data_IF_615128371176
#
_entry.id   IF_615128371176
#
_cell.length_a   1.000
_cell.length_b   1.000
_cell.length_c   1.000
_cell.angle_alpha   90.00
_cell.angle_beta   90.00
_cell.angle_gamma   90.00
#
_symmetry.space_group_name_H-M   'P 1'
#
loop_
_entity.id
_entity.type
_entity.pdbx_description
1 polymer ?
#
# COMPACT_ATOMS: atom_id res chain seq x y z
N UNK A 1 103.36 -13.76 -9.17
CA UNK A 1 103.64 -15.16 -9.59
C UNK A 1 102.27 -15.81 -9.02
N UNK A 2 101.88 -16.53 -9.64
CA UNK A 2 100.83 -17.39 -9.88
C UNK A 2 100.42 -18.81 -8.20
N UNK A 3 99.03 -18.99 -8.26
CA UNK A 3 98.29 -19.82 -7.78
C UNK A 3 98.00 -20.54 -6.39
N UNK A 4 96.85 -20.12 -5.85
CA UNK A 4 95.90 -21.15 -5.87
C UNK A 4 94.52 -20.95 -4.99
N UNK A 5 92.98 -21.28 -5.69
CA UNK A 5 92.12 -21.27 -5.01
C UNK A 5 91.75 -22.38 -4.01
N UNK A 6 91.18 -23.03 -2.86
CA UNK A 6 89.68 -22.49 -2.92
C UNK A 6 88.90 -22.34 -1.53
N UNK A 7 88.16 -22.28 -1.57
CA UNK A 7 86.44 -22.37 -0.72
C UNK A 7 86.31 -22.39 0.86
N UNK A 8 85.60 -21.29 0.92
CA UNK A 8 84.10 -21.76 1.64
C UNK A 8 83.39 -20.62 2.38
N UNK A 9 81.99 -20.65 1.78
CA UNK A 9 80.68 -20.83 2.35
C UNK A 9 79.89 -20.15 3.41
N UNK A 10 79.46 -18.83 3.13
CA UNK A 10 78.49 -18.22 3.80
C UNK A 10 76.89 -17.80 2.73
N UNK A 11 75.45 -18.03 4.09
CA UNK A 11 74.89 -18.53 4.10
C UNK A 11 73.83 -17.10 3.35
N UNK A 12 73.06 -16.88 2.83
CA UNK A 12 72.44 -15.37 2.96
C UNK A 12 70.86 -16.03 2.56
N UNK A 13 70.66 -15.73 3.58
CA UNK A 13 68.40 -15.76 3.37
C UNK A 13 67.58 -15.26 2.54
N UNK A 14 67.23 -15.88 1.97
CA UNK A 14 66.03 -15.31 0.73
C UNK A 14 64.54 -15.66 1.42
N UNK A 15 64.24 -14.02 1.48
CA UNK A 15 62.62 -14.47 2.02
C UNK A 15 61.80 -14.40 0.55
N UNK A 16 60.79 -14.98 0.71
CA UNK A 16 60.19 -15.29 -0.20
C UNK A 16 58.79 -14.48 -0.02
N UNK A 17 58.35 -13.29 -1.15
CA UNK A 17 57.14 -12.69 -1.10
C UNK A 17 56.52 -13.31 -1.84
N UNK A 18 55.23 -14.43 -2.10
CA UNK A 18 54.99 -14.83 -3.03
C UNK A 18 53.55 -13.78 -3.36
N UNK A 19 53.31 -13.03 -4.32
CA UNK A 19 52.36 -12.40 -5.05
C UNK A 19 51.30 -13.19 -5.71
N UNK A 20 49.66 -13.62 -5.15
CA UNK A 20 48.96 -14.18 -5.77
C UNK A 20 48.23 -12.77 -6.75
N UNK A 21 47.66 -12.67 -7.96
CA UNK A 21 47.10 -11.93 -8.40
C UNK A 21 45.74 -12.61 -8.65
N UNK A 22 44.78 -12.16 -8.67
CA UNK A 22 43.45 -12.79 -8.15
C UNK A 22 42.77 -11.84 -9.56
N UNK A 23 42.45 -12.93 -10.28
CA UNK A 23 41.65 -12.60 -11.66
C UNK A 23 40.43 -12.02 -11.03
N UNK A 24 39.94 -11.43 -11.14
CA UNK A 24 38.20 -11.23 -10.91
C UNK A 24 37.75 -11.25 -12.25
N UNK A 25 37.30 -12.42 -12.66
CA UNK A 25 36.28 -12.24 -13.15
C UNK A 25 34.59 -11.57 -13.08
N UNK A 26 34.44 -10.45 -14.21
CA UNK A 26 33.34 -9.88 -14.11
C UNK A 26 32.19 -10.85 -15.04
N UNK A 27 31.19 -11.35 -14.15
CA UNK A 27 30.12 -11.77 -14.39
C UNK A 27 29.27 -10.86 -14.60
N UNK A 28 28.95 -10.68 -16.09
CA UNK A 28 27.76 -9.16 -16.17
C UNK A 28 26.47 -10.01 -15.18
N UNK A 29 26.08 -9.47 -14.55
CA UNK A 29 24.08 -10.03 -14.45
C UNK A 29 23.34 -9.73 -15.32
N UNK A 30 22.41 -10.45 -15.42
CA UNK A 30 21.58 -10.18 -16.95
C UNK A 30 20.95 -9.05 -16.17
N UNK A 31 20.21 -8.23 -16.91
CA UNK A 31 19.31 -7.46 -16.50
C UNK A 31 17.53 -7.71 -15.73
N UNK A 32 17.74 -9.37 -16.33
CA UNK A 32 16.41 -10.33 -15.83
C UNK A 32 16.53 -11.11 -14.58
N UNK A 33 17.81 -10.63 -13.94
CA UNK A 33 18.36 -11.24 -13.00
C UNK A 33 18.31 -10.43 -12.00
N UNK A 34 18.38 -8.91 -12.19
CA UNK A 34 18.39 -7.60 -11.23
C UNK A 34 16.94 -7.25 -10.97
N UNK A 35 16.12 -7.89 -12.15
CA UNK A 35 14.68 -7.16 -11.62
C UNK A 35 13.91 -8.55 -10.65
N UNK A 36 14.23 -9.41 -10.20
CA UNK A 36 14.13 -10.45 -9.30
C UNK A 36 14.23 -10.09 -8.06
N UNK A 37 15.43 -9.06 -7.68
CA UNK A 37 15.65 -8.77 -6.13
C UNK A 37 14.30 -7.77 -5.48
N UNK A 38 14.08 -8.13 -4.53
CA UNK A 38 12.95 -7.02 -3.57
C UNK A 38 13.12 -5.70 -3.99
N UNK A 39 12.39 -4.66 -3.77
CA UNK A 39 12.72 -3.12 -3.63
C UNK A 39 13.36 -2.76 -2.86
N UNK A 40 14.76 -2.20 -2.70
CA UNK A 40 15.86 -1.35 -1.62
C UNK A 40 14.97 -0.90 -0.80
N UNK A 41 14.45 -0.95 0.07
CA UNK A 41 13.80 -0.27 1.29
C UNK A 41 15.39 0.76 2.03
N UNK A 42 15.26 1.65 1.65
CA UNK A 42 16.37 2.77 2.43
C UNK A 42 15.66 4.13 3.12
N UNK A 43 15.82 3.60 4.41
CA UNK A 43 15.40 5.06 5.44
C UNK A 43 16.81 6.07 4.97
N UNK A 44 16.00 7.32 4.58
CA UNK A 44 16.45 8.77 4.04
C UNK A 44 17.06 9.05 5.81
N UNK A 45 18.31 9.57 5.83
CA UNK A 45 18.92 10.36 6.47
C UNK A 45 17.95 11.76 6.68
N UNK A 46 17.24 11.74 7.35
CA UNK A 46 15.93 13.09 7.14
C UNK A 46 14.63 12.47 7.75
N UNK A 47 14.29 11.65 7.88
CA UNK A 47 13.22 10.85 8.48
C UNK A 47 12.13 10.88 7.37
N UNK A 48 12.37 11.34 6.04
CA UNK A 48 11.64 11.22 4.59
C UNK A 48 11.93 9.07 3.92
N UNK A 49 10.42 8.41 4.39
CA UNK A 49 10.58 7.10 4.03
C UNK A 49 10.14 7.18 1.96
N UNK A 50 10.22 6.71 1.32
CA UNK A 50 10.42 6.68 0.23
C UNK A 50 10.26 4.58 -0.21
N UNK A 51 9.34 4.34 -1.19
CA UNK A 51 9.66 3.19 -1.64
C UNK A 51 10.00 3.09 -3.40
N UNK A 52 11.22 2.60 -3.25
CA UNK A 52 12.11 2.75 -4.59
C UNK A 52 11.54 2.06 -5.45
N UNK A 53 11.43 2.03 -6.78
CA UNK A 53 10.96 0.99 -8.14
C UNK A 53 12.19 0.29 -8.61
N UNK A 54 12.24 -0.90 -9.00
CA UNK A 54 12.69 -1.67 -9.22
C UNK A 54 13.43 -1.26 -10.74
N UNK A 55 14.33 -1.40 -11.38
CA UNK A 55 15.01 -1.34 -12.76
C UNK A 55 14.49 -1.67 -14.19
N UNK A 56 13.80 -1.11 -14.62
CA UNK A 56 13.17 -1.79 -15.82
C UNK A 56 12.07 -2.24 -15.75
N UNK A 57 11.28 -2.23 -14.48
CA UNK A 57 10.55 -3.16 -14.20
C UNK A 57 9.05 -2.06 -13.40
N UNK A 58 8.05 -2.46 -13.63
CA UNK A 58 6.42 -1.83 -13.48
C UNK A 58 6.53 -1.91 -12.12
N UNK A 59 6.33 -0.59 -11.14
CA UNK A 59 5.68 -1.12 -9.72
C UNK A 59 4.42 -1.49 -9.55
N UNK A 60 4.25 -2.44 -8.91
CA UNK A 60 2.65 -3.09 -8.57
C UNK A 60 2.44 -3.12 -7.42
N UNK A 61 1.08 -2.20 -7.29
CA UNK A 61 0.34 -2.42 -5.70
C UNK A 61 -0.66 -3.17 -6.06
N UNK A 62 -0.55 -4.21 -4.55
CA UNK A 62 -2.14 -4.94 -4.41
C UNK A 62 -3.02 -3.78 -3.49
N UNK A 63 -4.28 -3.77 -4.08
CA UNK A 63 -5.06 -3.20 -2.59
C UNK A 63 -6.16 -3.98 -2.18
N UNK A 64 -5.57 -4.15 -0.94
CA UNK A 64 -6.37 -5.64 -0.24
C UNK A 64 -7.62 -4.39 0.53
N UNK A 65 -8.68 -4.83 0.70
CA UNK A 65 -9.81 -3.75 1.35
C UNK A 65 -10.78 -4.54 2.21
N UNK A 66 -11.68 -4.27 3.17
CA UNK A 66 -12.67 -5.25 3.80
C UNK A 66 -11.77 -6.70 4.08
N UNK A 67 -11.46 -6.71 4.95
CA UNK A 67 -10.75 -8.03 5.22
C UNK A 67 -11.48 -8.52 6.50
N UNK A 68 -11.69 -7.64 7.81
CA UNK A 68 -13.15 -7.93 8.79
C UNK A 68 -12.02 -9.45 9.49
N UNK A 69 -10.72 -9.13 9.61
CA UNK A 69 -10.62 -10.07 10.81
C UNK A 69 -10.77 -10.07 11.99
N UNK A 70 -10.94 -11.34 12.77
CA UNK A 70 -11.49 -11.22 14.22
C UNK A 70 -13.00 -11.21 14.29
N UNK A 71 -13.71 -10.82 13.30
CA UNK A 71 -15.31 -11.20 13.50
C UNK A 71 -15.78 -12.23 14.06
N UNK A 72 -16.91 -12.44 14.77
CA UNK A 72 -17.46 -13.58 15.26
C UNK A 72 -16.37 -14.36 15.93
N UNK A 73 -15.24 -14.32 16.52
CA UNK A 73 -14.23 -14.82 16.70
C UNK A 73 -14.10 -16.25 18.25
N UNK A 74 -15.64 -16.00 18.87
CA UNK A 74 -15.93 -16.86 19.86
C UNK A 74 -16.94 -17.78 19.07
N UNK A 75 -17.33 -17.78 18.19
CA UNK A 75 -17.73 -19.11 17.14
C UNK A 75 -16.58 -19.78 16.46
N UNK A 76 -16.92 -20.88 15.48
CA UNK A 76 -16.11 -21.76 14.85
C UNK A 76 -16.19 -20.79 13.58
N UNK A 77 -17.17 -20.40 12.74
CA UNK A 77 -17.25 -19.44 11.74
C UNK A 77 -16.15 -18.11 11.71
N UNK A 78 -16.37 -17.70 12.61
CA UNK A 78 -15.42 -16.40 12.33
C UNK A 78 -13.50 -16.76 12.18
N UNK A 79 -12.94 -17.91 12.63
CA UNK A 79 -11.67 -18.00 12.99
C UNK A 79 -11.08 -18.95 11.23
N UNK A 80 -12.39 -19.80 10.91
CA UNK A 80 -12.33 -20.13 8.96
C UNK A 80 -12.56 -18.93 8.03
N UNK A 81 -13.60 -17.62 8.55
CA UNK A 81 -13.03 -16.46 8.00
C UNK A 81 -12.08 -16.13 7.23
N UNK A 82 -11.40 -15.92 8.84
CA UNK A 82 -9.59 -15.12 8.68
C UNK A 82 -9.02 -15.95 8.03
N UNK A 83 -9.01 -17.34 8.29
CA UNK A 83 -8.01 -18.67 7.36
C UNK A 83 -8.20 -18.16 5.84
N UNK A 84 -9.68 -18.10 5.52
CA UNK A 84 -9.86 -17.90 3.67
C UNK A 84 -9.62 -16.80 3.36
N UNK A 85 -9.59 -15.66 3.85
CA UNK A 85 -8.74 -14.06 4.28
C UNK A 85 -7.28 -14.47 3.84
N UNK A 86 -7.01 -15.07 4.19
CA UNK A 86 -5.52 -15.30 4.16
C UNK A 86 -5.02 -16.59 2.56
N UNK A 87 -5.73 -17.23 2.74
CA UNK A 87 -5.82 -18.10 1.63
C UNK A 87 -6.24 -16.64 -0.03
N UNK A 88 -7.12 -15.77 0.37
CA UNK A 88 -7.52 -14.91 -0.65
C UNK A 88 -6.03 -14.15 -1.19
N UNK A 89 -5.61 -13.54 0.04
CA UNK A 89 -4.00 -12.76 -0.04
C UNK A 89 -3.00 -13.55 -0.67
N UNK A 90 -3.03 -14.73 0.04
CA UNK A 90 -1.81 -15.63 -0.73
C UNK A 90 -2.25 -15.56 -2.27
N UNK A 91 -3.42 -16.18 -2.74
CA UNK A 91 -3.58 -16.44 -4.05
C UNK A 91 -3.09 -15.21 -4.91
N UNK A 92 -3.82 -14.11 -4.45
CA UNK A 92 -3.83 -12.91 -5.32
C UNK A 92 -2.03 -12.64 -5.30
N UNK A 93 -1.37 -12.78 -4.35
CA UNK A 93 0.15 -12.02 -4.36
C UNK A 93 0.81 -13.63 -4.95
N UNK A 94 0.65 -14.61 -5.02
CA UNK A 94 1.31 -15.82 -6.19
C UNK A 94 0.92 -15.82 -7.66
N UNK A 95 -0.47 -15.31 -7.75
CA UNK A 95 -0.72 -14.52 -9.16
C UNK A 95 -0.32 -13.67 -10.02
N UNK A 96 0.11 -12.77 -8.99
CA UNK A 96 0.54 -10.92 -9.23
C UNK A 96 2.34 -11.03 -8.25
N UNK A 97 3.14 -12.35 -8.41
CA UNK A 97 4.66 -12.44 -7.90
C UNK A 97 5.46 -11.57 -8.06
N UNK A 98 4.81 -10.14 -9.16
CA UNK A 98 5.80 -9.06 -9.08
C UNK A 98 5.21 -7.79 -8.19
N UNK A 99 4.47 -8.18 -7.17
CA UNK A 99 3.81 -7.65 -6.60
C UNK A 99 5.00 -6.17 -5.56
N UNK A 100 5.38 -5.58 -5.17
CA UNK A 100 6.42 -4.06 -5.23
C UNK A 100 5.69 -3.98 -3.56
N UNK A 101 4.29 -3.26 -3.57
CA UNK A 101 3.70 -3.12 -2.49
C UNK A 101 2.75 -3.66 -2.27
N UNK A 102 2.10 -3.54 -1.15
CA UNK A 102 0.97 -3.62 -0.71
C UNK A 102 -0.12 -2.58 0.01
N UNK A 103 -1.00 -2.19 -0.38
CA UNK A 103 -2.12 -1.34 0.69
C UNK A 103 -3.08 -2.10 1.10
N UNK A 104 -2.84 -2.04 2.60
CA UNK A 104 -4.42 -2.12 3.35
C UNK A 104 -5.71 -1.11 3.43
N UNK A 105 -6.39 -1.17 3.19
CA UNK A 105 -7.48 0.39 2.71
C UNK A 105 -8.90 -0.35 3.46
N UNK A 106 -8.64 0.02 4.47
CA UNK A 106 -10.05 0.13 5.56
C UNK A 106 -10.29 -1.47 6.06
N UNK A 107 -11.04 -1.51 7.30
CA UNK A 107 -11.60 -2.49 7.69
C UNK A 107 -10.76 -3.40 7.67
N UNK A 108 -9.97 -3.32 8.05
CA UNK A 108 -8.01 -4.53 8.47
C UNK A 108 -9.10 -5.78 9.59
N UNK A 109 -9.36 -5.45 10.18
CA UNK A 109 -10.04 -6.17 11.88
C UNK A 109 -11.51 -5.68 12.06
N UNK A 110 -12.46 -6.35 12.17
CA UNK A 110 -13.32 -6.33 12.77
C UNK A 110 -13.34 -5.33 14.28
N UNK A 111 -13.56 -4.29 14.42
CA UNK A 111 -12.85 -3.30 15.54
C UNK A 111 -14.31 -3.55 16.58
N UNK A 112 -15.51 -3.26 16.58
CA UNK A 112 -16.66 -3.31 17.04
C UNK A 112 -16.95 -4.42 17.84
N UNK A 113 -16.63 -5.62 16.54
CA UNK A 113 -16.66 -7.08 16.72
C UNK A 113 -15.89 -8.25 17.93
N UNK A 114 -14.41 -7.31 18.15
CA UNK A 114 -13.99 -7.55 18.83
C UNK A 114 -13.41 -7.55 20.40
N UNK A 115 -14.22 -7.98 21.07
CA UNK A 115 -14.34 -7.79 22.74
C UNK A 115 -13.10 -8.22 23.17
N UNK A 116 -12.16 -8.04 22.91
CA UNK A 116 -10.59 -8.37 23.31
C UNK A 116 -9.92 -7.16 23.66
N UNK A 117 -9.08 -7.10 25.33
CA UNK A 117 -8.20 -6.39 25.47
C UNK A 117 -6.79 -5.66 24.28
N UNK A 118 -6.88 -6.60 23.58
CA UNK A 118 -5.29 -6.95 22.58
C UNK A 118 -5.86 -7.64 21.17
N UNK A 119 -6.16 -6.35 20.29
CA UNK A 119 -6.22 -7.33 19.17
C UNK A 119 -5.53 -7.33 17.77
N UNK A 120 -4.19 -7.07 18.38
CA UNK A 120 -2.91 -6.77 17.59
C UNK A 120 -2.64 -8.39 17.06
N UNK A 121 -2.58 -9.50 17.64
CA UNK A 121 -2.72 -11.15 17.16
C UNK A 121 -3.71 -10.88 15.97
N UNK A 122 -4.77 -10.41 15.73
CA UNK A 122 -5.66 -10.39 14.11
C UNK A 122 -5.00 -9.48 13.20
N UNK A 123 -4.11 -8.40 13.59
CA UNK A 123 -3.43 -7.65 12.91
C UNK A 123 -2.56 -8.25 12.31
N UNK A 124 -1.44 -8.82 13.06
CA UNK A 124 -0.71 -9.67 13.04
C UNK A 124 -0.88 -10.71 11.89
N UNK A 125 -2.21 -11.37 12.04
CA UNK A 125 -2.58 -12.57 10.86
C UNK A 125 -2.91 -12.04 9.55
N UNK A 126 -3.66 -11.03 9.54
CA UNK A 126 -4.15 -9.91 8.10
C UNK A 126 -3.07 -9.34 7.22
N UNK A 127 -1.82 -9.19 8.27
CA UNK A 127 -0.63 -8.99 7.35
C UNK A 127 0.59 -10.01 6.93
N UNK A 128 -0.15 -11.10 7.57
CA UNK A 128 1.29 -12.26 7.21
C UNK A 128 1.20 -12.68 6.33
N UNK A 129 0.50 -12.41 4.84
CA UNK A 129 0.54 -12.78 3.38
C UNK A 129 2.14 -11.58 3.04
N UNK A 130 1.87 -10.80 3.13
CA UNK A 130 2.29 -9.73 2.38
C UNK A 130 3.84 -9.54 3.70
N UNK A 131 3.89 -9.62 4.66
CA UNK A 131 5.37 -10.12 5.85
C UNK A 131 6.39 -11.48 5.29
N UNK A 132 5.49 -12.39 5.16
CA UNK A 132 5.88 -13.72 4.51
C UNK A 132 6.48 -13.38 3.26
N UNK A 133 6.28 -12.72 2.52
CA UNK A 133 6.76 -13.07 1.31
C UNK A 133 8.01 -11.37 1.48
N UNK A 134 8.29 -11.27 2.26
CA UNK A 134 9.07 -9.46 2.78
C UNK A 134 8.46 -8.64 1.89
N UNK A 135 7.08 -7.73 1.46
CA UNK A 135 6.63 -7.09 0.58
C UNK A 135 6.07 -5.81 1.69
N UNK A 136 7.12 -4.77 1.37
CA UNK A 136 6.28 -3.30 2.34
C UNK A 136 5.05 -3.07 2.00
N UNK A 137 4.37 -2.76 2.83
CA UNK A 137 2.93 -2.20 3.21
C UNK A 137 2.88 -0.62 3.70
N UNK A 138 1.71 -0.16 3.19
CA UNK A 138 1.01 0.52 4.33
C UNK A 138 -0.84 0.89 4.43
N UNK A 139 -1.49 1.41 5.11
CA UNK A 139 -2.09 1.10 5.79
C UNK A 139 -3.15 2.67 6.01
N UNK A 140 -4.63 2.53 5.12
CA UNK A 140 -5.36 3.58 5.26
C UNK A 140 -6.43 3.68 6.23
N UNK A 141 -5.78 3.20 7.34
CA UNK A 141 -6.98 3.05 8.93
C UNK A 141 -6.58 2.33 9.70
N UNK A 142 -7.10 2.62 11.16
CA UNK A 142 -8.01 2.07 11.31
C UNK A 142 -8.32 2.46 13.17
N UNK A 143 -10.04 1.99 13.54
CA UNK A 143 -10.31 2.59 14.35
C UNK A 143 -10.45 2.60 16.20
N UNK A 144 -10.77 4.24 16.78
CA UNK A 144 -10.36 4.32 18.40
C UNK A 144 -11.77 4.94 18.87
N UNK A 145 -11.77 5.25 20.24
CA UNK A 145 -12.39 5.94 21.27
C UNK A 145 -11.51 6.97 21.96
N UNK A 146 -11.69 8.37 21.95
CA UNK A 146 -10.88 8.92 22.95
C UNK A 146 -11.45 8.42 24.56
N UNK A 147 -10.55 9.23 25.60
CA UNK A 147 -10.56 8.92 26.53
C UNK A 147 -11.79 9.87 26.93
N UNK A 148 -13.32 9.03 27.17
CA UNK A 148 -13.93 9.21 28.61
C UNK A 148 -14.98 8.52 28.18
N UNK A 149 -14.57 7.22 29.03
CA UNK A 149 -15.54 6.34 29.37
C UNK A 149 -16.72 5.82 28.37
N UNK A 150 -16.80 5.73 27.50
CA UNK A 150 -17.81 5.23 26.78
C UNK A 150 -17.36 4.06 26.12
N UNK A 151 -17.16 2.37 27.03
CA UNK A 151 -18.06 1.10 27.03
C UNK A 151 -17.33 0.89 25.73
N UNK A 152 -16.34 0.75 25.01
CA UNK A 152 -15.85 0.29 23.73
C UNK A 152 -14.58 -0.47 24.76
N UNK A 153 -14.62 -2.28 24.34
CA UNK A 153 -14.24 -3.41 25.12
C UNK A 153 -12.96 -3.78 24.27
N UNK A 154 -12.56 -3.46 23.21
CA UNK A 154 -11.63 -3.52 22.27
C UNK A 154 -10.23 -2.84 22.10
N UNK A 155 -8.85 -3.01 21.64
CA UNK A 155 -7.84 -2.54 21.16
C UNK A 155 -8.34 -0.86 19.87
N UNK A 156 -7.72 -0.18 20.70
CA UNK A 156 -7.89 1.39 19.65
C UNK A 156 -6.99 1.41 18.46
N UNK A 157 -7.60 2.56 17.85
CA UNK A 157 -6.97 3.08 16.49
C UNK A 157 -5.67 3.02 16.42
N UNK A 158 -4.90 4.15 17.33
CA UNK A 158 -4.01 4.26 17.63
C UNK A 158 -2.85 3.01 18.35
N UNK A 159 -3.49 2.39 19.45
CA UNK A 159 -2.53 1.04 19.37
C UNK A 159 -2.61 0.15 18.33
N UNK A 160 -3.13 0.05 17.62
CA UNK A 160 -2.97 -0.69 16.07
C UNK A 160 -2.21 -0.05 15.30
N UNK A 161 -2.19 0.72 15.02
CA UNK A 161 -1.00 1.75 13.98
C UNK A 161 0.34 1.84 14.86
N UNK A 162 0.28 1.90 16.03
CA UNK A 162 1.20 2.11 16.75
C UNK A 162 1.99 0.59 16.89
N UNK A 163 1.27 -0.46 16.58
CA UNK A 163 1.76 -1.94 16.48
C UNK A 163 2.13 -2.07 15.22
N UNK A 164 1.16 -1.22 14.12
CA UNK A 164 1.93 -1.51 12.78
C UNK A 164 2.93 -1.12 12.27
N UNK A 165 3.02 0.67 12.92
CA UNK A 165 4.68 1.35 12.53
C UNK A 165 5.61 0.65 13.53
N UNK A 166 5.79 0.35 14.74
CA UNK A 166 6.52 -0.05 15.46
C UNK A 166 7.30 -1.45 15.46
N UNK A 167 6.27 -2.43 15.23
CA UNK A 167 6.59 -3.71 15.27
C UNK A 167 6.97 -4.37 14.25
N UNK A 168 6.64 -3.40 13.14
CA UNK A 168 7.17 -4.01 11.33
C UNK A 168 7.75 -3.32 10.58
N UNK A 169 9.23 -3.70 10.55
CA UNK A 169 10.11 -3.11 9.62
C UNK A 169 9.83 -2.56 8.13
N UNK A 170 8.41 -3.57 7.55
CA UNK A 170 8.34 -3.45 6.29
C UNK A 170 7.04 -2.14 6.37
N UNK A 171 6.48 -2.08 7.51
CA UNK A 171 5.21 -0.88 7.71
C UNK A 171 6.15 0.34 6.92
N UNK A 172 5.18 0.91 6.12
CA UNK A 172 5.75 2.39 5.27
C UNK A 172 3.81 3.06 5.90
N UNK A 173 3.21 2.60 6.52
CA UNK A 173 2.01 3.67 7.56
C UNK A 173 2.86 4.42 8.30
N UNK A 174 1.64 5.60 8.79
CA UNK A 174 2.35 6.96 9.60
C UNK A 174 1.12 7.32 9.99
N UNK A 175 1.42 8.00 11.27
CA UNK A 175 0.14 8.89 11.72
C UNK A 175 0.39 10.12 11.16
N UNK A 176 -1.27 10.34 11.30
CA UNK A 176 -1.13 12.26 10.59
C UNK A 176 -0.53 13.18 11.27
N UNK A 177 -0.36 14.45 11.24
CA UNK A 177 -0.49 15.48 11.88
C UNK A 177 -1.59 15.40 13.40
N UNK A 178 -1.09 16.26 14.32
CA UNK A 178 -1.81 15.79 15.66
C UNK A 178 -3.29 16.46 15.60
N UNK A 179 -3.06 17.68 15.25
CA UNK A 179 -4.08 18.65 14.44
C UNK A 179 -5.08 18.39 13.67
N UNK A 180 -5.19 17.40 13.35
CA UNK A 180 -6.03 16.59 12.34
C UNK A 180 -7.08 15.53 13.17
N UNK A 181 -6.17 15.17 14.36
CA UNK A 181 -7.76 14.59 15.36
C UNK A 181 -8.94 15.14 15.08
N UNK A 182 -9.89 14.18 15.29
CA UNK A 182 -9.81 12.64 15.86
C UNK A 182 -9.26 11.24 14.73
N UNK A 183 -8.55 11.94 13.64
CA UNK A 183 -8.35 11.41 12.10
C UNK A 183 -6.73 10.90 12.75
N UNK A 184 -6.56 9.61 12.60
CA UNK A 184 -5.01 8.95 13.04
C UNK A 184 -4.51 8.97 12.10
N UNK A 185 -4.84 8.41 10.73
CA UNK A 185 -3.58 8.31 9.55
C UNK A 185 -3.96 9.09 8.72
N UNK A 186 -2.88 10.06 8.20
CA UNK A 186 -2.67 10.73 7.30
C UNK A 186 -1.11 11.45 7.05
N UNK A 187 -1.40 10.52 5.55
CA UNK A 187 0.22 11.15 5.38
C UNK A 187 0.53 10.71 3.83
N UNK A 188 1.77 11.10 3.16
CA UNK A 188 2.28 10.65 1.39
C UNK A 188 3.29 9.92 1.63
N UNK A 189 3.61 9.18 0.86
CA UNK A 189 4.37 8.43 0.56
C UNK A 189 4.90 8.69 -1.20
N UNK A 190 6.16 9.12 -1.02
CA UNK A 190 7.17 8.78 -2.52
C UNK A 190 7.28 7.64 -3.10
N UNK A 191 6.63 7.21 -4.51
CA UNK A 191 7.34 6.13 -5.08
C UNK A 191 8.70 6.60 -5.91
N UNK A 192 9.28 6.63 -5.70
CA UNK A 192 11.21 6.94 -6.30
C UNK A 192 11.26 5.88 -7.95
N UNK A 193 11.98 7.17 -8.55
CA UNK A 193 12.70 6.13 -9.88
C UNK A 193 13.29 5.00 -9.65
N UNK A 194 13.34 4.53 -10.11
CA UNK A 194 14.95 3.21 -10.23
C UNK A 194 16.18 4.24 -10.26
N UNK A 195 16.11 5.12 -10.94
CA UNK A 195 17.43 5.78 -11.38
C UNK A 195 17.88 6.72 -10.16
N UNK A 196 17.06 7.33 -9.67
CA UNK A 196 17.72 8.45 -8.94
C UNK A 196 16.10 7.92 -7.58
N UNK A 197 16.91 8.20 -6.35
CA UNK A 197 15.78 7.42 -5.39
C UNK A 197 15.23 8.88 -4.54
N UNK A 198 15.98 10.14 -5.45
CA UNK A 198 15.33 11.57 -5.12
C UNK A 198 13.99 12.34 -5.76
N UNK A 199 14.12 10.95 -7.47
CA UNK A 199 12.92 11.64 -8.20
C UNK A 199 11.83 11.00 -7.92
N UNK A 200 10.86 11.29 -7.26
CA UNK A 200 9.30 10.91 -7.57
C UNK A 200 8.90 10.59 -8.94
N UNK A 201 8.48 9.49 -9.10
CA UNK A 201 7.37 8.91 -9.97
C UNK A 201 5.88 8.99 -9.71
N UNK A 202 5.56 8.85 -8.61
CA UNK A 202 4.06 9.05 -8.02
C UNK A 202 3.88 9.39 -6.72
N UNK A 203 3.19 10.28 -5.85
CA UNK A 203 2.66 10.28 -4.58
C UNK A 203 1.49 9.39 -4.39
N UNK A 204 1.76 8.41 -3.33
CA UNK A 204 0.45 7.83 -2.88
C UNK A 204 0.06 8.75 -1.08
N UNK A 205 -1.27 9.18 -1.47
CA UNK A 205 -1.97 10.21 -0.53
C UNK A 205 -2.66 8.97 0.13
N UNK A 206 -2.48 8.75 1.95
CA UNK A 206 -3.26 8.00 2.80
C UNK A 206 -4.44 9.06 3.52
N UNK A 207 -5.27 9.15 3.26
CA UNK A 207 -6.49 9.88 4.40
C UNK A 207 -7.03 9.28 4.91
N UNK A 208 -7.70 9.27 6.30
CA UNK A 208 -8.18 8.14 7.66
C UNK A 208 -9.94 9.03 7.45
N UNK A 209 -10.89 8.43 6.75
CA UNK A 209 -12.70 8.74 6.98
C UNK A 209 -12.87 8.88 7.60
N UNK A 210 -12.52 8.06 8.81
CA UNK A 210 -13.42 7.66 10.29
C UNK A 210 -14.01 6.20 10.49
N UNK A 211 -14.81 6.11 10.45
CA UNK A 211 -15.70 4.98 10.83
C UNK A 211 -15.45 4.08 12.24
N UNK A 212 -16.68 3.35 12.42
CA UNK A 212 -16.70 2.51 13.92
C UNK A 212 -17.62 3.65 15.27
N UNK A 213 -16.53 4.25 15.55
CA UNK A 213 -17.08 5.32 16.79
C UNK A 213 -16.60 6.38 16.16
N UNK A 214 -16.32 6.95 15.27
CA UNK A 214 -15.65 8.29 14.41
C UNK A 214 -16.81 8.61 13.26
N UNK A 215 -17.24 9.78 13.44
CA UNK A 215 -17.51 10.73 11.94
C UNK A 215 -16.81 10.10 10.72
N UNK A 216 -17.80 9.53 9.83
CA UNK A 216 -17.34 8.58 8.66
C UNK A 216 -17.47 10.26 7.21
N UNK A 217 -15.96 10.89 7.86
CA UNK A 217 -15.79 11.80 6.90
C UNK A 217 -14.36 12.01 6.67
N UNK A 218 -14.10 12.86 5.83
CA UNK A 218 -12.79 13.61 5.21
C UNK A 218 -13.15 14.97 6.13
N UNK A 219 -12.59 15.66 6.56
CA UNK A 219 -12.35 16.54 7.15
C UNK A 219 -12.17 18.22 6.90
N UNK A 220 -12.69 19.47 7.05
CA UNK A 220 -11.75 20.41 6.15
C UNK A 220 -10.60 20.27 6.82
N UNK A 221 -10.15 20.29 7.62
CA UNK A 221 -8.75 20.14 8.16
C UNK A 221 -7.96 19.20 7.30
N UNK A 222 -8.33 18.23 7.06
CA UNK A 222 -7.60 17.76 6.38
C UNK A 222 -7.52 17.59 4.83
N UNK A 223 -8.67 17.90 4.15
CA UNK A 223 -8.37 19.29 2.91
C UNK A 223 -7.36 19.96 3.25
N UNK A 224 -7.46 20.81 4.03
CA UNK A 224 -6.73 21.73 3.75
C UNK A 224 -5.27 21.63 3.95
N UNK A 225 -4.62 20.39 4.74
CA UNK A 225 -3.65 19.39 5.06
C UNK A 225 -3.45 18.87 3.90
N UNK A 226 -3.99 18.33 2.99
CA UNK A 226 -3.53 17.43 1.39
C UNK A 226 -3.66 19.07 0.83
N UNK A 227 -3.66 20.04 0.62
CA UNK A 227 -3.72 21.35 -0.32
C UNK A 227 -2.10 21.29 0.25
N UNK A 228 -1.96 22.04 1.52
CA UNK A 228 -0.63 22.29 1.70
C UNK A 228 0.24 21.33 0.99
N UNK A 229 0.17 20.38 1.83
CA UNK A 229 0.97 19.16 1.41
C UNK A 229 1.38 19.07 0.50
N UNK A 230 0.28 18.75 -1.00
CA UNK A 230 0.70 18.62 -1.87
C UNK A 230 1.12 19.95 -2.81
N UNK A 231 0.92 21.42 -2.17
CA UNK A 231 1.85 22.40 -2.88
C UNK A 231 3.15 22.48 -2.67
N UNK A 232 3.41 22.28 -1.13
CA UNK A 232 4.81 22.07 -0.55
C UNK A 232 5.80 21.02 -1.18
N UNK A 233 5.10 19.86 -1.68
CA UNK A 233 6.04 18.26 -2.53
C UNK A 233 5.78 18.32 -3.50
N UNK A 234 4.88 18.67 -4.53
CA UNK A 234 4.11 18.65 -5.45
C UNK A 234 4.09 20.04 -5.96
N UNK A 235 4.86 21.36 -6.47
CA UNK A 235 4.10 22.00 -6.56
C UNK A 235 2.87 22.96 -7.60
N UNK A 236 3.82 22.33 -8.70
CA UNK A 236 3.33 22.21 -10.14
C UNK A 236 2.62 21.31 -10.23
N UNK A 237 2.33 20.12 -9.35
CA UNK A 237 1.16 19.44 -10.13
C UNK A 237 2.11 18.54 -11.33
N UNK A 238 2.93 18.21 -11.40
CA UNK A 238 3.77 17.76 -11.99
C UNK A 238 3.85 15.72 -12.06
N UNK A 239 4.06 15.69 -10.74
CA UNK A 239 4.41 14.38 -10.29
C UNK A 239 2.30 13.42 -9.86
N UNK A 240 1.95 12.14 -10.93
CA UNK A 240 1.23 12.53 -10.73
C UNK A 240 0.81 11.70 -9.00
N UNK A 241 -0.51 11.86 -8.82
CA UNK A 241 -1.01 11.75 -7.37
C UNK A 241 -2.46 10.56 -7.15
N UNK A 242 -2.21 9.72 -6.49
CA UNK A 242 -3.15 8.20 -6.38
C UNK A 242 -3.45 8.22 -5.11
N UNK A 243 -4.85 8.37 -4.14
CA UNK A 243 -5.39 9.09 -3.08
C UNK A 243 -5.97 7.45 -2.72
N UNK A 244 -5.91 7.29 -1.30
CA UNK A 244 -6.41 6.19 -0.59
C UNK A 244 -7.09 6.83 0.37
N UNK A 245 -8.60 6.00 0.89
CA UNK A 245 -9.28 6.34 1.70
C UNK A 245 -10.06 5.09 1.95
N UNK A 246 -10.83 5.20 2.82
CA UNK A 246 -11.59 3.76 3.01
C UNK A 246 -13.15 4.14 2.56
N UNK A 247 -13.73 4.83 3.44
CA UNK A 247 -15.08 5.33 3.32
C UNK A 247 -15.15 5.93 1.96
N UNK A 248 -16.07 5.60 0.73
CA UNK A 248 -16.49 6.56 -0.88
C UNK A 248 -17.27 8.00 -0.07
N UNK A 249 -16.66 8.52 -0.62
CA UNK A 249 -17.45 10.79 -0.58
C UNK A 249 -18.46 10.19 -1.37
N UNK A 250 -19.43 10.95 -1.16
CA UNK A 250 -20.57 11.49 -1.68
C UNK A 250 -20.88 11.67 -3.75
N UNK A 251 -19.19 12.24 -4.06
CA UNK A 251 -19.25 12.18 -5.55
C UNK A 251 -19.47 10.13 -6.20
N UNK A 252 -18.94 9.30 -5.28
CA UNK A 252 -19.51 7.75 -5.69
C UNK A 252 -20.54 7.60 -6.00
N UNK A 253 -21.23 8.04 -5.00
CA UNK A 253 -22.95 7.70 -5.49
C UNK A 253 -23.71 8.63 -6.26
N UNK A 254 -22.97 9.80 -6.80
CA UNK A 254 -23.60 10.49 -7.89
C UNK A 254 -22.94 10.21 -9.42
N UNK A 255 -21.85 9.30 -9.22
CA UNK A 255 -21.39 8.36 -10.42
C UNK A 255 -21.73 7.26 -10.59
N UNK A 256 -22.24 6.37 -9.77
CA UNK A 256 -22.89 4.92 -9.72
C UNK A 256 -24.47 5.29 -9.05
N UNK A 257 -25.34 6.08 -9.68
CA UNK A 257 -26.65 5.99 -9.26
C UNK A 257 -27.42 5.18 -9.47
N UNK A 258 -28.77 4.30 -8.67
CA UNK A 258 -29.56 3.30 -8.77
C UNK A 258 -29.98 3.04 -10.27
N UNK A 259 -30.47 4.23 -11.00
CA UNK A 259 -30.84 4.29 -12.48
C UNK A 259 -29.98 5.20 -13.08
N UNK A 260 -28.81 4.45 -14.14
CA UNK A 260 -28.36 4.97 -15.34
C UNK A 260 -26.50 5.53 -14.60
N UNK A 261 -26.04 4.94 -15.45
CA UNK A 261 -24.68 4.44 -15.33
C UNK A 261 -24.25 5.49 -17.01
N UNK A 262 -23.68 6.68 -16.33
CA UNK A 262 -23.54 7.66 -17.28
C UNK A 262 -22.19 7.99 -18.07
N UNK A 263 -21.94 7.08 -18.24
CA UNK A 263 -20.01 7.27 -18.30
C UNK A 263 -19.89 5.55 -18.32
N UNK A 264 -18.90 5.39 -19.21
CA UNK A 264 -18.24 4.01 -19.06
C UNK A 264 -17.37 3.58 -17.94
N UNK A 265 -18.01 3.25 -17.10
CA UNK A 265 -17.37 2.42 -15.74
C UNK A 265 -16.88 0.94 -16.24
N UNK A 266 -15.93 0.33 -15.65
CA UNK A 266 -15.37 -1.05 -15.43
C UNK A 266 -15.94 -1.85 -13.94
N UNK A 267 -15.94 -2.71 -14.40
CA UNK A 267 -16.58 -3.33 -12.78
C UNK A 267 -17.92 -3.88 -12.33
N UNK A 268 -18.34 -4.21 -11.08
CA UNK A 268 -19.30 -4.54 -10.44
C UNK A 268 -19.54 -3.48 -10.10
N UNK A 269 -20.50 -2.41 -10.83
CA UNK A 269 -21.28 -1.28 -10.56
C UNK A 269 -22.84 -1.38 -9.38
N UNK A 270 -23.47 -2.31 -9.89
CA UNK A 270 -24.85 -2.19 -9.80
C UNK A 270 -25.32 -3.08 -8.60
N UNK A 271 -24.33 -4.08 -7.75
CA UNK A 271 -24.69 -4.86 -6.80
C UNK A 271 -25.17 -4.90 -5.51
N UNK A 272 -24.86 -3.43 -5.37
CA UNK A 272 -25.05 -2.73 -3.92
C UNK A 272 -25.43 -1.46 -4.54
N UNK A 273 -26.00 -0.83 -3.36
CA UNK A 273 -26.12 0.83 -3.18
C UNK A 273 -25.02 1.66 -2.86
N UNK A 274 -24.39 2.63 -3.54
CA UNK A 274 -23.12 3.35 -2.52
C UNK A 274 -23.39 4.14 -1.28
N UNK A 275 -22.97 3.10 -0.18
CA UNK A 275 -22.76 3.80 1.09
C UNK A 275 -21.60 4.63 1.49
N UNK A 276 -22.16 6.13 1.08
CA UNK A 276 -21.13 7.19 1.27
C UNK A 276 -20.81 8.08 2.54
N UNK A 277 -19.85 8.18 2.91
CA UNK A 277 -19.60 9.52 4.17
C UNK A 277 -20.58 10.39 4.43
N UNK A 278 -21.14 10.23 5.59
CA UNK A 278 -21.76 11.64 5.75
C UNK A 278 -22.02 13.49 5.60
N UNK A 279 -20.30 13.42 4.73
CA UNK A 279 -20.52 14.98 4.80
C UNK A 279 -18.96 14.93 3.47
N UNK A 280 -19.11 15.61 2.51
CA UNK A 280 -17.97 16.26 1.80
C UNK A 280 -17.55 17.05 1.99
N UNK A 281 -15.97 17.68 2.58
CA UNK A 281 -16.06 18.69 3.31
C UNK A 281 -15.11 19.50 2.74
N UNK A 282 -15.04 19.26 1.25
CA UNK A 282 -14.55 19.94 0.39
C UNK A 282 -13.21 19.20 -0.31
N UNK A 283 -13.10 18.38 0.13
CA UNK A 283 -11.55 17.55 -0.21
C UNK A 283 -11.99 17.27 -1.90
N UNK A 284 -13.29 16.66 -2.60
CA UNK A 284 -13.60 16.65 -3.81
C UNK A 284 -12.75 17.85 -4.54
N UNK A 285 -13.71 18.83 -4.25
CA UNK A 285 -12.99 20.25 -4.82
C UNK A 285 -11.53 20.02 -5.22
N UNK A 286 -10.92 20.37 -3.86
CA UNK A 286 -9.74 20.51 -4.34
C UNK A 286 -9.37 19.29 -5.22
N UNK A 287 -9.28 17.79 -5.00
CA UNK A 287 -9.11 16.81 -5.82
C UNK A 287 -9.50 16.83 -7.44
N UNK A 288 -10.40 17.67 -7.81
CA UNK A 288 -11.09 17.63 -9.00
C UNK A 288 -10.06 18.83 -9.92
N UNK A 289 -9.61 20.18 -9.18
CA UNK A 289 -9.07 21.13 -10.06
C UNK A 289 -7.42 20.69 -9.70
N UNK A 290 -7.33 20.03 -8.82
CA UNK A 290 -5.97 19.26 -9.30
C UNK A 290 -5.27 18.33 -10.39
N UNK A 291 -4.64 18.45 -11.32
CA UNK A 291 -4.31 17.75 -12.14
C UNK A 291 -3.85 16.49 -12.29
N UNK A 292 -2.86 16.69 -11.35
CA UNK A 292 -1.99 15.58 -10.71
C UNK A 292 -2.52 14.41 -10.33
N UNK A 293 -4.32 15.03 -9.59
CA UNK A 293 -4.81 13.35 -8.79
C UNK A 293 -5.04 12.68 -10.40
N UNK A 294 -4.59 11.72 -10.09
CA UNK A 294 -5.13 10.45 -11.28
C UNK A 294 -6.71 9.54 -10.68
N UNK A 295 -6.21 9.21 -9.53
CA UNK A 295 -7.57 8.39 -9.39
C UNK A 295 -7.78 8.87 -7.33
N UNK A 296 -9.04 8.57 -7.34
CA UNK A 296 -9.38 7.97 -5.66
C UNK A 296 -9.46 6.51 -5.69
N UNK A 297 -9.09 5.81 -4.41
CA UNK A 297 -9.10 4.31 -4.39
C UNK A 297 -9.96 4.17 -2.94
N UNK A 298 -10.80 3.35 -2.52
CA UNK A 298 -12.18 3.27 -1.39
C UNK A 298 -12.29 2.11 -1.61
N UNK A 299 -12.65 1.43 -0.44
CA UNK A 299 -13.41 -0.18 -0.07
C UNK A 299 -14.74 0.33 0.61
N UNK A 300 -15.01 -0.65 1.51
CA UNK A 300 -16.53 -0.07 2.50
C UNK A 300 -17.51 -0.68 1.77
N UNK A 301 -17.93 -0.93 0.80
CA UNK A 301 -18.70 -1.56 0.60
C UNK A 301 -18.66 -2.68 -0.65
N UNK A 302 -18.83 -4.01 0.01
CA UNK A 302 -18.27 -5.23 0.11
C UNK A 302 -18.50 -5.97 -1.73
N UNK A 303 -19.86 -5.20 -2.53
CA UNK A 303 -20.54 -5.97 -3.69
C UNK A 303 -19.67 -4.74 -4.60
N UNK A 304 -18.90 -4.35 -4.28
CA UNK A 304 -18.73 -2.68 -5.54
C UNK A 304 -16.74 -3.36 -5.20
N UNK A 305 -16.26 -2.67 -6.96
CA UNK A 305 -15.59 -3.40 -7.23
C UNK A 305 -15.14 -2.30 -8.48
N UNK A 306 -16.11 -1.24 -8.86
CA UNK A 306 -15.74 -0.56 -10.02
C UNK A 306 -14.64 0.74 -10.33
N UNK A 307 -14.27 0.68 -11.49
CA UNK A 307 -13.79 2.24 -11.93
C UNK A 307 -14.66 2.72 -12.49
N UNK A 308 -14.80 4.25 -12.62
CA UNK A 308 -15.72 5.26 -12.98
C UNK A 308 -14.99 6.63 -13.82
N UNK A 309 -15.06 7.31 -14.82
CA UNK A 309 -14.43 8.65 -14.70
C UNK A 309 -14.90 9.60 -13.92
N UNK A 310 -14.91 10.76 -13.28
CA UNK A 310 -14.73 11.62 -12.90
C UNK A 310 -14.21 13.19 -12.54
N UNK A 311 -14.66 13.62 -13.84
CA UNK A 311 -14.34 15.12 -14.23
C UNK A 311 -12.95 14.42 -15.27
N UNK A 312 -11.89 15.13 -14.01
CA UNK A 312 -10.55 14.68 -14.50
C UNK A 312 -9.70 13.50 -14.22
N UNK A 313 -10.69 12.78 -13.19
CA UNK A 313 -9.76 12.02 -12.45
C UNK A 313 -10.88 10.14 -12.35
N UNK A 314 -10.17 9.20 -11.76
CA UNK A 314 -10.92 8.02 -12.12
C UNK A 314 -11.35 8.11 -9.79
N UNK A 315 -12.44 7.52 -9.91
CA UNK A 315 -13.33 6.77 -8.34
C UNK A 315 -13.07 5.29 -8.55
N UNK A 316 -12.47 4.95 -8.04
CA UNK A 316 -12.46 3.34 -7.64
C UNK A 316 -12.05 2.41 -6.32
N UNK A 317 -13.35 1.77 -6.25
CA UNK A 317 -13.81 1.13 -5.25
C UNK A 317 -12.34 -0.11 -5.49
N UNK A 318 -12.05 -0.68 -4.48
CA UNK A 318 -11.40 -1.95 -4.26
C UNK A 318 -12.10 -3.11 -4.54
N UNK A 319 -11.71 -4.63 -4.49
CA UNK A 319 -12.36 -5.40 -4.25
C UNK A 319 -12.51 -5.73 -2.66
N UNK A 320 -13.73 -6.35 -2.24
CA UNK A 320 -13.81 -7.14 -0.85
C UNK A 320 -12.62 -8.09 -0.96
N UNK A 321 -11.40 -8.21 -0.21
CA UNK A 321 -10.93 -9.84 -0.20
C UNK A 321 -11.28 -10.22 1.14
N UNK A 322 -11.30 -9.86 2.18
CA UNK A 322 -11.55 -10.65 3.53
C UNK A 322 -13.55 -11.88 2.96
N UNK A 323 -12.79 -12.84 3.72
CA UNK A 323 -14.58 -13.30 4.30
C UNK A 323 -15.14 -13.06 4.89
N UNK A 324 -14.44 -12.48 6.21
CA UNK A 324 -15.19 -12.01 7.34
C UNK A 324 -16.27 -10.63 6.42
N UNK A 325 -16.92 -9.97 7.27
CA UNK A 325 -17.89 -9.30 6.44
C UNK A 325 -18.69 -9.29 5.92
N UNK A 326 -19.66 -8.23 5.19
CA UNK A 326 -21.48 -8.98 5.11
C UNK A 326 -21.12 -9.62 3.40
N UNK A 327 -22.02 -10.48 2.56
CA UNK A 327 -22.22 -10.78 1.58
C UNK A 327 -21.22 -11.83 0.90
N UNK A 328 -21.95 -12.13 -0.18
CA UNK A 328 -21.05 -13.65 -0.93
C UNK A 328 -20.60 -13.27 -2.08
N UNK A 329 -20.23 -12.39 -2.12
CA UNK A 329 -19.15 -11.88 -3.60
C UNK A 329 -18.24 -12.56 -3.61
N UNK A 330 -17.54 -13.17 -4.91
CA UNK A 330 -16.42 -13.14 -4.94
C UNK A 330 -15.25 -13.04 -4.72
N UNK A 331 -14.16 -13.22 -3.93
CA UNK A 331 -12.94 -12.43 -3.19
C UNK A 331 -12.40 -12.18 -4.51
N UNK A 332 -11.48 -11.16 -3.85
CA UNK A 332 -10.02 -10.67 -4.81
C UNK A 332 -9.34 -8.93 -4.12
N UNK A 333 -8.95 -8.79 -4.89
CA UNK A 333 -8.17 -7.48 -4.58
C UNK A 333 -8.18 -6.63 -5.96
N UNK A 334 -8.07 -5.27 -6.08
CA UNK A 334 -7.50 -4.58 -6.84
C UNK A 334 -5.79 -4.65 -7.01
N UNK A 335 -5.49 -4.30 -8.39
CA UNK A 335 -3.80 -3.98 -8.52
C UNK A 335 -4.12 -3.09 -9.33
N UNK A 336 -3.16 -2.24 -8.68
CA UNK A 336 -2.01 -1.28 -9.52
C UNK A 336 -1.17 -1.68 -10.22
N UNK A 337 -0.64 -1.11 -11.11
CA UNK A 337 0.61 -1.24 -11.92
C UNK A 337 0.81 -0.05 -12.42
N UNK A 338 1.92 0.79 -11.95
CA UNK A 338 2.61 2.01 -12.92
C UNK A 338 4.46 1.61 -13.26
N UNK A 339 4.22 2.14 -14.39
CA UNK A 339 4.97 2.06 -15.54
C UNK A 339 5.75 3.59 -15.62
N UNK A 340 7.04 3.58 -15.49
CA UNK A 340 7.84 4.68 -15.24
C UNK A 340 7.83 5.29 -16.53
N UNK A 341 8.66 4.71 -18.31
CA UNK A 341 8.57 4.70 -19.00
C UNK A 341 8.21 3.54 -20.51
N UNK A 342 7.02 4.06 -20.82
CA UNK A 342 6.53 5.35 -21.39
C UNK A 342 5.09 5.19 -19.87
N UNK A 343 5.90 6.28 -19.22
CA UNK A 343 4.62 6.46 -18.02
C UNK A 343 3.18 6.04 -18.29
N UNK A 344 2.53 5.51 -17.43
CA UNK A 344 1.45 4.66 -17.53
C UNK A 344 1.02 4.39 -16.03
N UNK A 345 -0.09 4.68 -15.55
CA UNK A 345 -1.40 3.77 -14.54
C UNK A 345 -2.60 3.07 -15.08
N UNK A 346 -2.10 1.60 -14.68
CA UNK A 346 -2.84 0.85 -15.07
C UNK A 346 -3.71 0.04 -13.55
N UNK A 347 -5.03 -0.50 -13.61
CA UNK A 347 -5.62 -0.72 -12.62
C UNK A 347 -6.57 -2.25 -13.40
N UNK A 348 -6.58 -3.22 -12.29
CA UNK A 348 -7.37 -4.00 -12.69
C UNK A 348 -8.01 -5.14 -11.53
N UNK A 349 -8.84 -5.96 -11.46
CA UNK A 349 -9.25 -6.58 -10.93
C UNK A 349 -8.94 -8.06 -10.67
N UNK A 350 -7.66 -8.35 -9.39
CA UNK A 350 -7.67 -10.56 -9.25
C UNK A 350 -8.41 -10.87 -8.28
N UNK A 351 -9.07 -12.11 -9.18
CA UNK A 351 -10.36 -12.69 -8.44
C UNK A 351 -9.11 -13.59 -7.71
N UNK A 352 -9.91 -14.58 -6.44
CA UNK A 352 -9.13 -15.33 -5.73
C UNK A 352 -9.03 -16.92 -7.01
N UNK A 353 -10.34 -16.70 -7.75
CA UNK A 353 -10.20 -18.17 -8.78
C UNK A 353 -8.83 -17.89 -9.78
N UNK A 354 -7.92 -16.97 -10.02
CA UNK A 354 -6.99 -16.37 -10.70
C UNK A 354 -7.41 -15.42 -11.88
N UNK A 355 -8.91 -15.24 -11.72
CA UNK A 355 -9.20 -14.40 -12.88
C UNK A 355 -9.15 -12.97 -13.42
N UNK A 356 -8.80 -12.25 -14.06
CA UNK A 356 -8.67 -11.09 -14.33
C UNK A 356 -9.74 -10.31 -14.98
N UNK A 357 -10.05 -9.18 -14.52
CA UNK A 357 -11.29 -8.51 -15.06
C UNK A 357 -11.15 -6.98 -14.48
N UNK A 358 -12.51 -6.36 -15.14
CA UNK A 358 -12.48 -4.37 -14.97
C UNK A 358 -11.36 -3.64 -15.23
N UNK A 359 -10.13 -4.21 -16.54
CA UNK A 359 -9.06 -3.49 -16.58
C UNK A 359 -9.22 -2.22 -17.21
N UNK A 360 -8.72 -1.34 -16.79
CA UNK A 360 -8.52 0.36 -16.79
C UNK A 360 -7.40 1.54 -17.21
N UNK A 361 -7.06 2.06 -18.10
CA UNK A 361 -6.20 2.50 -17.74
C UNK A 361 -6.58 4.27 -17.47
N UNK A 362 -5.64 4.14 -16.39
CA UNK A 362 -6.28 6.03 -15.33
C UNK A 362 -5.46 7.11 -15.10
N UNK A 363 -3.94 6.38 -16.34
CA UNK A 363 -3.36 7.57 -16.75
C UNK A 363 -2.25 7.39 -18.07
N UNK A 364 -2.61 7.60 -19.30
CA UNK A 364 -1.81 7.50 -20.16
C UNK A 364 0.07 8.49 -19.72
#
# INVERSE_FOLDING_TARGET
MELKRPKTQTQITILSFTCFSLFILTVGLDDQVLALLPPQTTKASGGERYVQMRAGAAFKIAVFADLHFGENAWTDWGPVQDVNSVKVMNTVLDNETTTDFVVYLGDVITANNIPIANASLYWDQAISPTKSRNIPWATANSTYSGEEACSFRGTQRIELMKHDIEHDVLSYSSNGPKDLWPSISNYVLQVSSSDDPKSPVVYLYFLDSGGGSYPEVISNAQAEWFQKKSEEINPNASVPELIFWHIPSQAYRNVAPRFGIHQPCVGLINKESVASQEAELGIMNLLVKRPSVKAVFVGHNHGLDWCCPYKKLWLCYARHTGYGGYGSWPRGARIIEITQQPFSIKSWIRMEDGVVHSRVTLSP
#
